data_IF_118147947587
#
_entry.id   IF_118147947587
#
_cell.length_a   1.000
_cell.length_b   1.000
_cell.length_c   1.000
_cell.angle_alpha   90.00
_cell.angle_beta   90.00
_cell.angle_gamma   90.00
#
_symmetry.space_group_name_H-M   'P 1'
#
loop_
_entity.id
_entity.type
_entity.pdbx_description
1 polymer ?
#
# COMPACT_ATOMS: atom_id res chain seq x y z
N UNK A 1 18.35 16.55 -8.31
CA UNK A 1 18.96 15.21 -8.86
C UNK A 1 18.02 14.87 -9.44
N UNK A 2 18.24 14.33 -11.19
CA UNK A 2 16.66 13.15 -11.29
C UNK A 2 17.77 11.86 -11.81
N UNK A 3 16.93 10.71 -11.90
CA UNK A 3 17.05 9.33 -12.02
C UNK A 3 16.55 9.20 -13.20
N UNK A 4 17.24 8.78 -13.97
CA UNK A 4 17.49 8.59 -15.47
C UNK A 4 17.72 6.85 -15.63
N UNK A 5 17.60 5.73 -16.38
CA UNK A 5 16.98 4.47 -16.58
C UNK A 5 16.95 4.15 -17.95
N UNK A 6 17.50 3.62 -18.32
CA UNK A 6 16.96 2.89 -20.11
C UNK A 6 16.57 1.52 -19.86
N UNK A 7 15.20 1.20 -19.93
CA UNK A 7 15.27 -0.37 -20.45
C UNK A 7 15.19 -1.06 -21.62
N UNK A 8 16.27 -2.20 -22.09
CA UNK A 8 15.68 -2.40 -23.35
C UNK A 8 15.10 -3.65 -23.43
N UNK A 9 13.94 -4.56 -22.72
CA UNK A 9 13.44 -5.17 -22.91
C UNK A 9 11.79 -4.36 -22.45
N UNK A 10 10.75 -5.11 -23.24
CA UNK A 10 9.32 -5.12 -22.97
C UNK A 10 9.23 -5.83 -21.40
N UNK A 11 8.23 -5.27 -21.05
CA UNK A 11 7.41 -6.07 -19.89
C UNK A 11 7.07 -4.97 -18.57
N UNK A 12 7.22 -4.83 -17.23
CA UNK A 12 6.91 -4.04 -16.28
C UNK A 12 7.85 -3.53 -15.51
N UNK A 13 8.63 -2.89 -15.58
CA UNK A 13 9.69 -1.94 -14.66
C UNK A 13 9.16 -1.82 -12.80
N UNK A 14 10.14 -2.38 -12.39
CA UNK A 14 9.54 -2.01 -10.82
C UNK A 14 10.56 -0.66 -10.51
N UNK A 15 10.19 0.22 -9.94
CA UNK A 15 11.32 1.10 -9.15
C UNK A 15 10.99 1.46 -8.05
N UNK A 16 11.88 1.04 -7.11
CA UNK A 16 11.87 1.64 -5.71
C UNK A 16 13.25 2.77 -5.08
N UNK A 17 12.41 2.93 -4.23
CA UNK A 17 13.27 3.79 -3.32
C UNK A 17 13.18 3.95 -2.05
N UNK A 18 14.36 3.75 -1.04
CA UNK A 18 14.51 3.33 0.83
C UNK A 18 14.65 4.35 1.21
N UNK A 19 13.89 5.81 1.93
CA UNK A 19 14.36 6.19 2.55
C UNK A 19 14.90 6.42 3.89
N UNK A 20 15.74 6.88 4.22
CA UNK A 20 16.17 7.03 5.63
C UNK A 20 16.05 7.43 6.70
N UNK A 21 15.90 5.99 7.84
CA UNK A 21 14.67 6.33 8.80
C UNK A 21 14.84 7.71 9.41
N UNK A 22 13.44 8.27 10.05
CA UNK A 22 13.54 9.31 10.94
C UNK A 22 13.08 9.20 12.22
N UNK A 23 13.80 9.73 13.59
CA UNK A 23 13.01 9.48 14.46
C UNK A 23 12.09 10.67 14.84
N UNK A 24 10.40 10.27 14.80
CA UNK A 24 8.97 11.12 15.23
C UNK A 24 9.08 10.60 16.85
N UNK A 25 8.92 12.39 17.16
CA UNK A 25 8.00 12.39 18.61
C UNK A 25 7.06 13.14 18.37
N UNK A 26 5.40 12.56 18.81
CA UNK A 26 4.39 12.88 18.97
C UNK A 26 4.41 13.50 20.12
N UNK A 27 3.46 14.64 20.05
CA UNK A 27 2.53 15.25 21.48
C UNK A 27 1.82 14.41 21.86
N UNK A 28 1.30 14.30 23.35
CA UNK A 28 0.12 13.33 23.49
C UNK A 28 -1.38 13.64 22.86
N UNK A 29 -0.76 14.93 23.07
CA UNK A 29 -2.50 15.61 22.72
C UNK A 29 -3.20 14.92 21.02
N UNK A 30 -2.07 14.53 20.25
CA UNK A 30 -2.15 14.66 18.77
C UNK A 30 -2.32 12.66 18.51
N UNK A 31 -2.44 11.98 19.66
CA UNK A 31 -2.03 10.57 19.48
C UNK A 31 -3.13 10.18 19.26
N UNK A 32 -4.47 10.64 19.17
CA UNK A 32 -6.14 9.88 18.84
C UNK A 32 -6.05 10.58 16.98
N UNK A 33 -5.29 11.66 16.68
CA UNK A 33 -5.69 11.66 15.56
C UNK A 33 -4.49 11.03 14.75
N UNK A 34 -3.76 10.44 14.96
CA UNK A 34 -2.06 9.93 14.84
C UNK A 34 -2.92 8.39 14.28
N UNK A 35 -3.91 7.71 15.37
CA UNK A 35 -4.64 6.94 15.52
C UNK A 35 -5.13 6.19 14.27
N UNK A 36 -5.97 7.70 14.07
CA UNK A 36 -6.69 7.55 13.10
C UNK A 36 -6.09 7.25 11.52
N UNK A 37 -4.98 8.25 11.55
CA UNK A 37 -4.34 7.92 9.99
C UNK A 37 -3.87 6.93 9.62
N UNK A 38 -3.09 6.11 10.99
CA UNK A 38 -2.26 5.04 10.76
C UNK A 38 -3.22 3.57 11.07
N UNK A 39 -4.56 3.95 11.10
CA UNK A 39 -5.57 2.86 10.85
C UNK A 39 -5.29 2.08 12.44
N UNK A 40 -4.74 2.51 13.09
CA UNK A 40 -4.16 1.72 14.93
C UNK A 40 -5.23 0.73 15.20
N UNK A 41 -4.96 -0.69 15.21
CA UNK A 41 -5.66 -1.14 15.89
C UNK A 41 -5.82 -1.53 17.43
N UNK A 42 -6.61 -2.06 17.91
CA UNK A 42 -6.72 -2.14 19.21
C UNK A 42 -5.50 -2.59 19.97
N UNK A 43 -4.55 -3.35 19.56
CA UNK A 43 -3.90 -3.93 20.50
C UNK A 43 -2.65 -2.82 20.53
N UNK A 44 -2.55 -2.11 19.56
CA UNK A 44 -1.72 -0.89 19.70
C UNK A 44 -1.68 0.58 20.72
N UNK A 45 -3.75 0.73 20.59
CA UNK A 45 -4.05 1.84 21.33
C UNK A 45 -3.79 1.18 23.14
N UNK A 46 -4.36 -0.19 23.17
CA UNK A 46 -4.17 -0.77 24.83
C UNK A 46 -2.88 -0.79 25.22
N UNK A 47 -1.77 -0.80 24.33
CA UNK A 47 -0.29 -1.03 24.24
C UNK A 47 -0.10 0.78 24.66
N UNK A 48 -0.03 1.53 24.72
CA UNK A 48 -0.48 3.03 24.32
C UNK A 48 -1.19 3.31 25.52
N UNK A 49 -2.28 2.64 26.15
CA UNK A 49 -2.73 3.46 27.49
C UNK A 49 -2.31 3.04 28.55
N UNK A 50 -1.44 1.51 28.71
CA UNK A 50 -1.34 0.86 29.36
C UNK A 50 0.50 1.30 29.93
N UNK A 51 0.94 3.44 29.40
CA UNK A 51 2.23 3.12 29.27
C UNK A 51 1.98 4.50 30.64
N UNK A 52 2.60 4.65 31.45
CA UNK A 52 2.47 5.41 32.96
C UNK A 52 2.90 7.08 32.66
N UNK A 53 2.14 7.99 32.58
CA UNK A 53 2.62 9.33 32.88
C UNK A 53 4.01 9.31 33.48
N UNK A 54 4.93 10.94 32.80
CA UNK A 54 4.43 11.30 31.44
C UNK A 54 4.51 10.06 30.25
N UNK A 55 3.55 9.77 29.42
CA UNK A 55 3.53 9.00 28.07
C UNK A 55 4.18 10.13 27.13
N UNK A 56 5.31 9.26 26.64
CA UNK A 56 5.95 9.63 24.90
C UNK A 56 5.20 8.91 24.05
N UNK A 57 5.44 9.67 22.83
CA UNK A 57 5.39 8.57 21.96
C UNK A 57 6.84 9.19 20.84
N UNK A 58 7.46 8.38 20.80
CA UNK A 58 8.42 8.00 19.90
C UNK A 58 8.80 7.05 18.78
N UNK A 59 8.82 7.42 18.03
CA UNK A 59 8.81 6.00 17.03
C UNK A 59 10.06 6.22 16.07
N UNK A 60 10.44 5.09 15.27
CA UNK A 60 11.29 5.01 14.04
C UNK A 60 10.79 4.66 12.94
N UNK A 61 10.52 6.30 12.22
CA UNK A 61 9.12 5.81 10.64
C UNK A 61 10.27 6.02 9.74
N UNK A 62 10.08 4.61 8.43
CA UNK A 62 10.45 4.72 7.43
C UNK A 62 9.66 4.89 6.39
N UNK A 63 10.26 5.38 5.43
CA UNK A 63 9.54 5.44 3.86
C UNK A 63 9.95 4.16 2.99
N UNK A 64 9.39 3.38 2.45
CA UNK A 64 9.23 2.58 1.32
C UNK A 64 8.21 2.26 0.43
N UNK A 65 9.05 3.31 -0.63
CA UNK A 65 8.24 4.00 -1.86
C UNK A 65 8.18 2.86 -3.06
N UNK A 66 7.16 2.24 -4.05
CA UNK A 66 7.37 2.00 -5.18
C UNK A 66 6.53 2.23 -6.71
N UNK A 67 6.97 2.18 -7.47
CA UNK A 67 5.85 2.52 -8.53
C UNK A 67 6.54 1.16 -9.68
N UNK A 68 5.29 1.05 -10.52
CA UNK A 68 5.48 0.24 -11.62
C UNK A 68 5.56 0.58 -13.23
N UNK A 69 5.71 1.14 -14.07
CA UNK A 69 5.85 1.07 -15.23
C UNK A 69 6.19 0.26 -16.58
N UNK A 70 4.78 0.72 -17.23
CA UNK A 70 5.10 -0.37 -18.24
C UNK A 70 5.84 -0.04 -19.58
N UNK A 71 6.81 -1.46 -19.68
CA UNK A 71 7.58 -0.91 -21.04
C UNK A 71 7.47 -1.26 -21.83
N UNK A 72 6.78 -0.61 -23.45
CA UNK A 72 6.91 -1.14 -24.62
C UNK A 72 5.30 -2.26 -23.97
N UNK A 73 5.18 -3.73 -25.01
CA UNK A 73 4.24 -4.31 -25.19
C UNK A 73 4.05 -5.36 -24.06
N UNK A 74 3.31 -5.81 -23.35
CA UNK A 74 3.25 -6.62 -22.00
C UNK A 74 3.15 -8.19 -22.62
N UNK A 75 3.95 -8.83 -22.20
CA UNK A 75 4.53 -10.21 -22.88
C UNK A 75 3.73 -11.13 -21.41
N UNK A 76 2.88 -11.87 -21.85
CA UNK A 76 1.96 -12.70 -21.12
C UNK A 76 2.67 -13.56 -20.00
N UNK A 77 4.00 -14.02 -20.51
CA UNK A 77 4.57 -15.13 -19.96
C UNK A 77 5.44 -14.65 -18.57
N UNK A 78 5.85 -13.24 -18.35
CA UNK A 78 6.71 -12.60 -17.53
C UNK A 78 5.96 -11.91 -16.06
N UNK A 79 6.25 -12.47 -15.34
CA UNK A 79 5.49 -12.14 -13.51
C UNK A 79 7.08 -10.80 -13.39
N UNK A 80 6.98 -10.20 -14.02
CA UNK A 80 8.19 -8.76 -14.12
C UNK A 80 7.45 -8.01 -13.03
N UNK A 81 6.49 -7.41 -13.10
CA UNK A 81 5.77 -6.73 -11.86
C UNK A 81 5.81 -7.03 -10.02
N UNK A 82 5.60 -8.43 -10.13
CA UNK A 82 5.76 -9.22 -8.93
C UNK A 82 7.10 -9.69 -8.54
N UNK A 83 7.97 -8.92 -8.60
CA UNK A 83 9.78 -8.83 -8.33
C UNK A 83 9.74 -8.27 -6.86
N UNK A 84 9.65 -9.06 -5.71
CA UNK A 84 9.91 -7.70 -4.56
C UNK A 84 11.47 -7.58 -4.85
N UNK A 85 11.48 -5.67 -4.30
CA UNK A 85 12.70 -4.95 -3.95
C UNK A 85 13.54 -5.47 -2.91
N UNK A 86 12.93 -6.21 -1.95
CA UNK A 86 13.60 -6.62 -0.58
C UNK A 86 13.45 -5.14 0.35
N UNK A 87 12.48 -4.28 0.03
CA UNK A 87 12.27 -3.56 1.12
C UNK A 87 11.51 -4.16 2.21
N UNK A 88 11.34 -3.22 3.46
CA UNK A 88 10.89 -3.51 4.90
C UNK A 88 9.59 -3.72 4.68
N UNK A 89 8.64 -3.34 3.83
CA UNK A 89 7.47 -3.00 3.97
C UNK A 89 6.67 -3.11 2.21
N UNK A 90 6.55 -4.23 1.63
CA UNK A 90 6.22 -4.01 0.19
C UNK A 90 4.55 -4.13 -0.17
N UNK A 91 4.14 -3.75 -1.15
CA UNK A 91 3.01 -3.67 -1.49
C UNK A 91 3.23 -4.84 -3.40
N UNK A 92 2.76 -5.81 -3.49
CA UNK A 92 2.86 -6.70 -4.71
C UNK A 92 1.50 -7.38 -5.36
N UNK A 93 1.73 -6.60 -6.35
CA UNK A 93 0.53 -7.15 -7.59
C UNK A 93 0.80 -8.58 -7.27
N UNK A 94 -0.57 -9.20 -7.09
CA UNK A 94 -0.38 -10.76 -8.29
C UNK A 94 -0.73 -11.26 -9.69
N UNK A 95 -1.22 -9.82 -9.95
CA UNK A 95 -1.40 -9.87 -11.53
C UNK A 95 -0.56 -8.88 -12.27
N UNK A 96 -0.22 -9.11 -13.71
CA UNK A 96 -0.16 -8.03 -14.09
C UNK A 96 -1.15 -6.45 -13.95
N UNK A 97 -0.77 -5.30 -13.21
CA UNK A 97 -1.46 -4.29 -12.93
C UNK A 97 -1.52 -3.23 -14.14
N UNK A 98 -1.06 -3.36 -14.72
CA UNK A 98 -0.98 -2.72 -16.14
C UNK A 98 -2.13 -2.99 -17.01
N UNK A 99 -2.66 -4.13 -17.14
CA UNK A 99 -3.30 -5.12 -17.90
C UNK A 99 -4.89 -4.57 -17.10
N UNK A 100 -5.14 -4.17 -16.11
CA UNK A 100 -6.97 -4.20 -15.39
C UNK A 100 -8.08 -3.40 -16.56
N UNK A 101 -8.80 -3.98 -16.68
CA UNK A 101 -9.94 -3.44 -17.09
C UNK A 101 -11.14 -3.32 -16.44
N UNK A 102 -11.81 -1.95 -16.70
CA UNK A 102 -13.09 -1.91 -15.56
C UNK A 102 -13.62 -2.50 -15.47
N UNK A 103 -13.91 -3.08 -13.97
CA UNK A 103 -14.45 -4.05 -13.66
C UNK A 103 -13.81 -5.71 -13.52
N UNK A 104 -12.24 -5.27 -13.55
CA UNK A 104 -11.35 -6.44 -13.29
C UNK A 104 -10.93 -6.02 -11.59
N UNK A 105 -10.28 -7.17 -11.01
CA UNK A 105 -10.26 -6.73 -9.54
C UNK A 105 -8.65 -6.49 -9.96
N UNK A 106 -7.98 -6.45 -8.86
CA UNK A 106 -6.49 -5.32 -8.47
C UNK A 106 -6.73 -6.26 -6.71
N UNK A 107 -5.98 -7.42 -7.07
CA UNK A 107 -5.55 -8.72 -6.12
C UNK A 107 -3.51 -7.79 -5.90
N UNK A 108 -3.56 -7.96 -4.47
CA UNK A 108 -2.34 -7.57 -4.05
C UNK A 108 -1.39 -8.21 -2.83
N UNK A 109 -0.77 -8.79 -2.28
CA UNK A 109 -0.19 -9.03 -1.22
C UNK A 109 0.75 -7.83 -0.36
N UNK A 110 0.65 -7.81 1.06
CA UNK A 110 1.44 -6.87 1.70
C UNK A 110 2.79 -7.81 2.21
N UNK A 111 4.22 -7.82 1.91
CA UNK A 111 4.73 -8.43 2.36
C UNK A 111 5.89 -7.12 3.97
N UNK A 112 6.01 -7.73 5.06
CA UNK A 112 6.56 -7.49 5.73
C UNK A 112 8.09 -8.46 6.01
N UNK A 113 9.11 -7.43 5.47
CA UNK A 113 10.56 -8.16 5.64
C UNK A 113 10.36 -9.31 4.23
N UNK A 114 9.73 -9.25 3.23
CA UNK A 114 9.57 -10.27 2.47
C UNK A 114 8.90 -11.49 2.97
N UNK A 115 8.02 -11.27 4.01
CA UNK A 115 7.12 -12.63 4.32
C UNK A 115 5.77 -12.08 4.54
N UNK A 116 4.79 -12.15 4.19
CA UNK A 116 3.30 -12.23 3.94
C UNK A 116 2.54 -11.25 5.30
N UNK A 117 2.17 -10.98 5.39
CA UNK A 117 1.62 -10.12 6.96
C UNK A 117 0.02 -9.44 6.52
N UNK A 118 -0.94 -10.15 7.39
CA UNK A 118 -1.99 -9.97 7.63
C UNK A 118 -2.50 -8.81 7.98
N UNK A 119 -3.75 -8.29 8.51
CA UNK A 119 -4.47 -7.03 9.06
C UNK A 119 -3.40 -5.73 8.71
N UNK A 120 -3.34 -5.56 7.71
CA UNK A 120 -2.50 -4.11 6.71
C UNK A 120 -3.75 -3.37 6.44
N UNK A 121 -3.89 -2.03 6.86
CA UNK A 121 -4.44 -1.42 6.53
C UNK A 121 -4.05 -0.97 5.05
N UNK A 122 -4.56 -0.61 3.98
CA UNK A 122 -4.19 -0.25 2.83
C UNK A 122 -5.15 0.74 1.98
N UNK A 123 -4.34 1.72 1.68
CA UNK A 123 -5.40 3.00 1.02
C UNK A 123 -5.69 2.71 -0.54
N UNK A 124 -6.46 3.18 -1.12
CA UNK A 124 -6.55 3.34 -2.54
C UNK A 124 -7.99 4.55 -3.35
N UNK A 125 -6.95 5.32 -4.11
CA UNK A 125 -7.89 5.83 -5.19
C UNK A 125 -8.64 5.41 -6.20
N UNK A 126 -9.52 5.26 -6.45
CA UNK A 126 -10.62 4.70 -7.92
C UNK A 126 -10.45 5.81 -8.72
N UNK A 127 -10.67 5.37 -9.91
CA UNK A 127 -10.47 5.96 -11.05
C UNK A 127 -11.70 7.56 -10.73
N UNK A 128 -11.33 8.73 -11.18
CA UNK A 128 -11.84 9.76 -11.26
C UNK A 128 -12.76 9.58 -9.63
N UNK A 129 -12.03 9.62 -8.83
CA UNK A 129 -12.84 9.32 -7.40
C UNK A 129 -11.59 10.44 -6.53
N UNK A 130 -12.29 11.16 -5.60
CA UNK A 130 -11.79 11.93 -4.15
C UNK A 130 -11.39 11.20 -3.10
N UNK A 131 -12.29 10.43 -2.89
CA UNK A 131 -12.18 9.53 -1.93
C UNK A 131 -11.63 8.45 -1.88
N UNK A 132 -10.48 8.22 -0.51
CA UNK A 132 -9.72 7.03 -0.33
C UNK A 132 -10.35 6.16 -0.09
N UNK A 133 -10.36 4.61 -0.04
CA UNK A 133 -10.71 3.72 0.15
C UNK A 133 -10.13 2.92 1.36
N UNK A 134 -10.48 2.31 2.47
CA UNK A 134 -9.43 1.60 3.08
C UNK A 134 -10.03 0.24 2.99
N UNK A 135 -9.05 -0.50 2.94
CA UNK A 135 -9.34 -2.20 2.68
C UNK A 135 -7.66 -2.89 3.98
N UNK A 136 -8.49 -3.83 4.09
CA UNK A 136 -7.30 -4.75 4.72
C UNK A 136 -6.86 -5.90 4.13
N UNK A 137 -5.42 -6.34 4.72
CA UNK A 137 -5.17 -7.25 3.80
C UNK A 137 -5.27 -8.44 4.01
N UNK A 138 -6.47 -9.09 5.17
CA UNK A 138 -6.64 -10.33 5.56
C UNK A 138 -8.47 -10.27 5.16
N UNK A 139 -9.19 -8.93 4.73
CA UNK A 139 -10.65 -8.77 4.62
C UNK A 139 -10.62 -9.77 3.12
N UNK A 140 -11.28 -10.71 3.41
CA UNK A 140 -12.06 -11.41 1.80
C UNK A 140 -12.67 -10.59 1.87
N UNK A 141 -13.27 -9.55 1.43
CA UNK A 141 -14.03 -8.89 0.95
C UNK A 141 -13.38 -7.69 -0.06
N UNK A 142 -13.62 -7.54 -1.68
CA UNK A 142 -13.52 -7.27 -2.57
C UNK A 142 -14.35 -5.76 -2.79
N UNK A 143 -14.28 -4.93 -2.57
CA UNK A 143 -15.07 -3.78 -3.00
C UNK A 143 -16.42 -4.26 -3.63
N UNK A 144 -17.60 -3.69 -3.14
CA UNK A 144 -18.84 -4.84 -3.53
C UNK A 144 -19.23 -3.83 -5.11
N UNK A 145 -19.48 -3.97 -6.25
CA UNK A 145 -19.90 -3.86 -7.30
C UNK A 145 -20.73 -2.48 -7.12
N UNK A 146 -20.79 -1.45 -7.87
CA UNK A 146 -21.85 -0.42 -7.69
C UNK A 146 -23.12 -1.06 -8.29
N UNK A 147 -23.96 -0.70 -6.96
CA UNK A 147 -25.14 -1.34 -8.07
C UNK A 147 -25.64 -0.74 -9.32
N UNK A 148 -25.60 -1.48 -10.62
CA UNK A 148 -25.90 -1.08 -11.46
C UNK A 148 -27.33 -0.81 -11.72
N UNK A 149 -27.88 0.62 -11.55
CA UNK A 149 -29.11 0.82 -11.80
C UNK A 149 -29.63 0.74 -13.61
N UNK A 150 -30.35 -0.21 -13.40
CA UNK A 150 -30.75 -1.01 -14.47
C UNK A 150 -30.98 0.55 -15.70
N UNK A 151 -30.99 0.35 -16.75
CA UNK A 151 -30.98 1.51 -17.88
C UNK A 151 -32.62 1.76 -17.81
N UNK A 152 -33.24 2.83 -17.33
CA UNK A 152 -34.16 2.64 -17.94
C UNK A 152 -34.48 2.74 -19.60
N UNK A 153 -35.39 2.20 -20.28
CA UNK A 153 -35.51 1.50 -21.42
C UNK A 153 -36.87 2.90 -21.83
#
# INVERSE_FOLDING_TARGET
MGFIATFSRSGVAVVGVDLKPRILELSPDKIELYFREIHAGEALRMTWAAIPEPRRWRERYSRHTKTLARVGESLAEKTDWGQPLGEALEIIPEENPTTLKAGEVLSVRVLRAGVPMPGFALGFVAVREIREHIVFTDSMVGPKPPLMHPALG
#
